data_IF_984279895886
#
_entry.id   IF_984279895886
#
_cell.length_a   1.000
_cell.length_b   1.000
_cell.length_c   1.000
_cell.angle_alpha   90.00
_cell.angle_beta   90.00
_cell.angle_gamma   90.00
#
_symmetry.space_group_name_H-M   'P 1'
#
loop_
_entity.id
_entity.type
_entity.pdbx_description
1 polymer ?
#
# COMPACT_ATOMS: atom_id res chain seq x y z
N UNK A 1 13.49 -9.28 -16.76
CA UNK A 1 12.23 -8.88 -16.71
C UNK A 1 11.83 -7.93 -15.23
N UNK A 2 11.60 -8.81 -14.00
CA UNK A 2 11.69 -7.38 -12.54
C UNK A 2 12.66 -6.40 -12.49
N UNK A 3 14.12 -6.44 -12.75
CA UNK A 3 14.73 -5.77 -13.12
C UNK A 3 14.63 -4.47 -14.54
N UNK A 4 13.88 -5.07 -15.33
CA UNK A 4 13.62 -4.04 -16.52
C UNK A 4 12.62 -3.02 -15.88
N UNK A 5 11.35 -3.78 -15.52
CA UNK A 5 10.26 -3.11 -15.00
C UNK A 5 10.43 -2.28 -13.88
N UNK A 6 11.43 -2.62 -12.81
CA UNK A 6 12.06 -1.69 -12.22
C UNK A 6 12.70 -0.55 -12.55
N UNK A 7 13.66 -0.92 -13.42
CA UNK A 7 14.29 0.54 -14.03
C UNK A 7 13.13 1.22 -14.81
N UNK A 8 12.22 0.95 -15.61
CA UNK A 8 11.38 1.51 -16.19
C UNK A 8 10.15 2.90 -15.53
N UNK A 9 10.07 2.25 -14.25
CA UNK A 9 9.31 2.46 -13.22
C UNK A 9 10.13 3.43 -12.71
N UNK A 10 11.12 3.30 -12.28
CA UNK A 10 12.38 4.51 -11.86
C UNK A 10 12.14 5.60 -12.99
N UNK A 11 12.56 5.35 -14.05
CA UNK A 11 12.10 6.37 -15.13
C UNK A 11 11.41 6.87 -14.96
N UNK A 12 10.49 6.02 -14.82
CA UNK A 12 8.51 7.00 -14.82
C UNK A 12 8.57 8.21 -14.02
N UNK A 13 8.76 7.50 -12.66
CA UNK A 13 8.83 8.85 -11.75
C UNK A 13 9.42 10.37 -12.29
N UNK A 14 10.26 10.43 -13.02
CA UNK A 14 10.77 11.70 -13.86
C UNK A 14 10.25 12.61 -14.87
N UNK A 15 9.17 11.62 -15.78
CA UNK A 15 8.05 11.89 -16.40
C UNK A 15 7.61 13.08 -16.19
N UNK A 16 7.00 14.11 -17.37
CA UNK A 16 6.17 15.51 -16.87
C UNK A 16 4.58 14.81 -16.26
N UNK A 17 4.19 14.00 -17.16
CA UNK A 17 2.95 13.46 -16.68
C UNK A 17 2.98 12.73 -14.88
N UNK A 18 3.49 12.32 -14.50
CA UNK A 18 3.94 11.80 -13.52
C UNK A 18 3.68 12.66 -12.19
N UNK A 19 4.66 13.80 -12.76
CA UNK A 19 3.90 14.93 -11.78
C UNK A 19 2.58 15.63 -11.09
N UNK A 20 1.65 15.86 -12.23
CA UNK A 20 -0.01 15.89 -11.97
C UNK A 20 -0.09 15.11 -10.90
N UNK A 21 0.27 13.44 -11.59
CA UNK A 21 -0.51 12.44 -10.55
C UNK A 21 0.23 12.49 -8.96
N UNK A 22 1.26 13.01 -8.96
CA UNK A 22 2.39 13.12 -7.67
C UNK A 22 1.68 14.15 -6.93
N UNK A 23 1.43 15.48 -7.66
CA UNK A 23 0.64 16.66 -6.30
C UNK A 23 -0.82 15.65 -6.30
N UNK A 24 -1.67 15.25 -7.05
CA UNK A 24 -2.58 14.45 -6.60
C UNK A 24 -2.93 13.52 -5.11
N UNK A 25 -1.90 12.84 -5.73
CA UNK A 25 -1.33 12.10 -4.75
C UNK A 25 -1.13 12.54 -2.97
N UNK A 26 -0.43 13.29 -3.36
CA UNK A 26 0.48 13.86 -1.70
C UNK A 26 -0.75 14.90 -1.26
N UNK A 27 -1.91 15.58 -2.53
CA UNK A 27 -3.21 16.22 -1.81
C UNK A 27 -3.66 15.63 -1.02
N UNK A 28 -4.35 14.19 -1.49
CA UNK A 28 -4.97 13.62 -1.30
C UNK A 28 -4.59 12.64 0.30
N UNK A 29 -3.19 11.92 0.19
CA UNK A 29 -2.39 12.05 1.44
C UNK A 29 -2.69 12.54 2.89
N UNK A 30 -2.48 13.88 2.49
CA UNK A 30 -2.77 15.10 3.47
C UNK A 30 -3.65 14.69 3.74
N UNK A 31 -4.88 15.06 2.70
CA UNK A 31 -6.30 14.80 3.05
C UNK A 31 -6.96 13.65 4.29
N UNK A 32 -6.52 12.83 3.72
CA UNK A 32 -6.97 11.26 4.58
C UNK A 32 -6.10 11.26 5.86
N UNK A 33 -5.02 11.87 5.68
CA UNK A 33 -3.95 12.06 6.96
C UNK A 33 -4.72 13.18 8.24
N UNK A 34 -5.22 14.31 7.27
CA UNK A 34 -6.03 15.33 8.27
C UNK A 34 -7.67 14.56 8.73
N UNK A 35 -8.05 14.11 8.14
CA UNK A 35 -9.32 13.20 8.49
C UNK A 35 -9.03 12.19 9.26
N UNK A 36 -7.95 11.30 9.08
CA UNK A 36 -7.64 10.52 10.58
C UNK A 36 -7.31 11.20 11.63
N UNK A 37 -6.53 11.86 11.59
CA UNK A 37 -6.13 12.52 12.75
C UNK A 37 -7.58 12.91 13.51
N UNK A 38 -8.76 13.44 12.96
CA UNK A 38 -9.69 14.50 13.49
C UNK A 38 -10.69 13.45 13.78
N UNK A 39 -10.69 12.23 13.44
CA UNK A 39 -11.59 10.94 14.10
C UNK A 39 -10.89 10.49 14.87
N UNK A 40 -9.39 9.98 14.81
CA UNK A 40 -8.85 9.47 15.94
C UNK A 40 -8.80 10.37 17.27
N UNK A 41 -8.52 11.70 17.07
CA UNK A 41 -9.04 12.81 18.03
C UNK A 41 -10.30 13.10 18.55
N UNK A 42 -11.28 12.78 18.10
CA UNK A 42 -12.47 12.97 18.29
C UNK A 42 -12.77 11.26 18.89
N UNK A 43 -11.80 10.62 18.61
CA UNK A 43 -12.62 8.81 19.14
C UNK A 43 -11.82 8.92 20.73
N UNK A 44 -10.86 9.11 20.99
CA UNK A 44 -10.05 9.35 22.51
C UNK A 44 -10.64 10.71 22.98
N UNK A 45 -11.06 11.60 22.45
CA UNK A 45 -11.55 12.65 23.51
C UNK A 45 -12.84 12.13 23.92
N UNK A 46 -13.97 11.65 22.68
CA UNK A 46 -15.20 11.18 23.35
C UNK A 46 -15.11 10.05 24.51
N UNK A 47 -14.17 8.50 23.82
CA UNK A 47 -14.36 7.70 24.57
C UNK A 47 -13.57 6.88 25.56
N UNK A 48 -12.02 7.81 24.99
CA UNK A 48 -11.07 7.41 25.92
C UNK A 48 -10.53 8.26 27.27
N UNK A 49 -10.88 9.49 27.08
CA UNK A 49 -10.49 10.37 28.27
C UNK A 49 -11.30 10.54 29.10
N UNK A 50 -12.48 10.06 29.15
CA UNK A 50 -13.59 9.75 30.07
C UNK A 50 -12.90 8.81 31.26
N UNK A 51 -12.63 7.56 30.65
CA UNK A 51 -11.87 6.42 31.25
C UNK A 51 -10.44 6.59 31.86
N UNK A 52 -9.67 7.85 31.23
CA UNK A 52 -8.74 7.84 31.81
C UNK A 52 -8.68 8.87 33.24
N UNK A 53 -9.58 9.67 32.84
CA UNK A 53 -10.21 10.46 34.38
C UNK A 53 -10.71 9.98 35.85
N UNK A 54 -11.36 8.68 35.18
CA UNK A 54 -11.97 8.10 36.37
C UNK A 54 -10.64 7.15 36.31
N UNK A 55 -9.16 6.54 35.70
CA UNK A 55 -8.85 5.51 36.05
C UNK A 55 -7.82 6.53 36.89
N UNK A 56 -7.24 7.94 36.35
CA UNK A 56 -6.37 8.68 37.59
C UNK A 56 -7.42 9.93 38.04
N UNK A 57 -7.46 9.41 39.21
CA UNK A 57 -8.57 11.13 39.88
C UNK A 57 -7.61 12.04 40.58
N UNK A 58 -7.39 12.93 40.29
CA UNK A 58 -6.34 14.36 40.62
C UNK A 58 -5.26 13.87 40.96
N UNK A 59 -3.77 14.08 39.59
CA UNK A 59 -2.76 13.85 40.22
C UNK A 59 -2.15 14.77 41.19
N UNK A 60 -1.89 14.03 42.68
CA UNK A 60 -1.33 14.95 43.59
C UNK A 60 0.13 16.17 43.25
N UNK A 61 0.58 16.49 43.57
CA UNK A 61 1.64 17.63 42.92
C UNK A 61 2.86 16.92 43.56
N UNK A 62 2.75 16.36 44.12
CA UNK A 62 3.94 15.16 44.52
C UNK A 62 4.45 14.09 43.36
N UNK A 63 3.63 13.68 43.05
CA UNK A 63 3.35 12.83 41.59
C UNK A 63 3.04 13.29 40.46
N UNK A 64 3.96 14.70 40.29
CA UNK A 64 3.50 15.16 38.96
C UNK A 64 4.85 14.43 37.96
N UNK A 65 5.60 13.22 38.72
CA UNK A 65 6.21 12.88 37.84
C UNK A 65 5.73 11.50 37.38
N UNK A 66 5.03 10.87 38.01
CA UNK A 66 4.07 9.97 37.16
C UNK A 66 3.25 10.52 35.94
N UNK A 67 2.32 11.74 35.69
CA UNK A 67 2.20 12.42 34.66
C UNK A 67 3.05 12.67 33.48
N UNK A 68 4.41 12.93 34.19
CA UNK A 68 5.68 13.15 32.98
C UNK A 68 5.69 11.43 32.54
N UNK A 69 6.32 10.67 33.38
CA UNK A 69 6.33 9.07 33.01
C UNK A 69 4.91 8.85 31.78
N UNK A 70 3.67 8.91 32.18
CA UNK A 70 2.87 8.56 31.59
C UNK A 70 2.66 9.25 30.12
N UNK A 71 3.05 10.44 30.15
CA UNK A 71 2.90 11.90 28.89
C UNK A 71 4.16 10.78 28.18
N UNK A 72 5.16 10.52 28.64
CA UNK A 72 6.05 9.93 27.83
C UNK A 72 5.77 8.55 27.19
N UNK A 73 5.23 7.38 28.36
CA UNK A 73 4.62 6.58 27.50
C UNK A 73 3.29 6.70 26.38
N UNK A 74 2.16 7.86 26.45
CA UNK A 74 1.27 8.26 25.90
C UNK A 74 1.88 8.70 24.36
N UNK A 75 3.04 9.67 24.52
CA UNK A 75 3.74 10.31 23.68
C UNK A 75 4.26 8.98 22.38
N UNK A 76 5.08 8.06 23.27
CA UNK A 76 5.66 6.78 22.53
C UNK A 76 4.48 6.00 21.80
N UNK A 77 3.21 5.49 22.66
CA UNK A 77 2.60 4.64 22.57
C UNK A 77 1.20 5.36 20.96
N UNK A 78 1.40 6.59 21.57
CA UNK A 78 0.86 7.61 20.02
C UNK A 78 2.01 7.77 18.81
N UNK A 79 3.16 7.80 18.38
CA UNK A 79 4.24 7.98 17.79
C UNK A 79 4.10 6.33 17.19
N UNK A 80 4.18 5.06 18.16
CA UNK A 80 4.12 3.78 17.74
C UNK A 80 2.58 3.86 16.65
N UNK A 81 1.66 4.10 17.37
CA UNK A 81 0.53 3.96 16.66
C UNK A 81 0.12 4.63 15.16
N UNK A 82 0.42 5.86 15.54
CA UNK A 82 0.92 6.90 14.23
C UNK A 82 1.43 6.02 12.82
N UNK A 83 3.35 5.58 13.37
CA UNK A 83 3.83 5.02 12.37
C UNK A 83 3.52 3.33 11.98
N UNK A 84 2.51 2.87 12.76
CA UNK A 84 1.52 1.85 11.94
C UNK A 84 0.37 2.07 11.24
N UNK A 85 0.04 3.27 11.18
CA UNK A 85 -0.99 3.82 10.21
C UNK A 85 -0.12 3.96 8.49
N UNK A 86 0.92 4.87 8.83
CA UNK A 86 1.44 5.06 7.89
C UNK A 86 1.50 4.26 6.76
N UNK A 87 1.97 2.51 6.89
CA UNK A 87 1.47 1.51 5.69
C UNK A 87 0.41 1.50 5.26
N UNK A 88 -0.80 1.48 6.43
CA UNK A 88 -2.07 1.37 5.65
C UNK A 88 -2.46 2.58 4.78
N UNK A 89 -2.19 3.95 5.53
CA UNK A 89 -2.53 4.59 4.65
C UNK A 89 -1.82 4.87 3.20
N UNK A 90 -0.50 4.55 3.26
CA UNK A 90 0.41 4.86 1.76
C UNK A 90 -0.34 3.52 0.94
N UNK A 91 -0.31 2.66 1.33
CA UNK A 91 -1.44 1.06 1.06
C UNK A 91 -2.54 1.64 0.03
N UNK A 92 -3.83 2.47 0.79
CA UNK A 92 -5.30 3.22 0.34
C UNK A 92 -4.63 4.12 -0.73
N UNK A 93 -4.10 4.95 -0.35
CA UNK A 93 -3.22 6.04 -1.53
C UNK A 93 -2.54 5.17 -2.57
N UNK A 94 -2.32 4.22 -2.73
CA UNK A 94 -1.54 3.53 -3.81
C UNK A 94 -3.03 2.70 -4.57
N UNK A 95 -3.85 2.59 -4.01
CA UNK A 95 -5.01 1.84 -4.80
C UNK A 95 -5.83 3.37 -5.41
N UNK A 96 -5.94 3.93 -4.65
CA UNK A 96 -6.57 4.97 -4.69
C UNK A 96 -6.18 5.21 -6.78
N UNK A 97 -4.73 5.73 -6.68
CA UNK A 97 -4.07 6.47 -7.57
C UNK A 97 -3.20 5.29 -8.67
N UNK A 98 -3.59 4.46 -8.58
CA UNK A 98 -2.69 3.20 -9.48
C UNK A 98 -3.24 3.16 -10.80
N UNK A 99 -4.52 3.92 -11.03
CA UNK A 99 -5.36 4.01 -12.01
C UNK A 99 -4.59 5.25 -13.23
N UNK A 100 -4.33 6.34 -12.35
CA UNK A 100 -3.44 7.42 -13.03
C UNK A 100 -2.52 6.90 -13.13
N UNK A 101 -1.82 6.37 -12.50
CA UNK A 101 -0.53 5.92 -13.08
C UNK A 101 -0.08 5.08 -13.99
N UNK A 102 -1.16 4.36 -13.74
CA UNK A 102 -1.06 3.13 -14.79
C UNK A 102 -1.40 3.75 -16.14
N UNK A 103 -2.37 4.53 -16.02
CA UNK A 103 -2.90 5.17 -17.36
C UNK A 103 -1.93 5.93 -18.21
N UNK A 104 -0.81 7.09 -17.55
CA UNK A 104 0.40 7.77 -17.50
C UNK A 104 1.26 6.41 -17.86
N UNK A 105 1.63 4.98 -18.16
CA UNK A 105 2.72 4.04 -18.29
C UNK A 105 1.68 3.49 -19.70
N UNK A 106 0.63 3.40 -19.62
CA UNK A 106 -0.01 2.70 -20.87
C UNK A 106 -0.02 3.64 -21.84
N UNK A 107 0.00 5.11 -21.61
CA UNK A 107 -0.02 5.67 -22.84
C UNK A 107 1.67 6.71 -23.01
N UNK A 108 2.81 6.34 -21.93
CA UNK A 108 4.01 6.84 -22.38
C UNK A 108 4.67 5.41 -23.03
N UNK A 109 4.54 4.16 -22.98
CA UNK A 109 5.93 3.01 -22.70
C UNK A 109 4.55 1.88 -23.65
N UNK A 110 3.49 1.94 -23.90
CA UNK A 110 2.53 1.00 -24.35
C UNK A 110 1.58 1.80 -25.15
N UNK A 111 2.18 2.68 -26.16
CA UNK A 111 1.11 3.45 -26.84
C UNK A 111 0.12 2.63 -27.74
N UNK A 112 0.62 1.15 -28.25
CA UNK A 112 0.36 0.38 -29.21
C UNK A 112 -0.82 -0.50 -28.79
N UNK A 113 -0.67 -0.69 -27.26
CA UNK A 113 -1.64 -1.57 -26.57
C UNK A 113 -2.46 -1.29 -26.70
N UNK A 114 -4.08 -1.94 -26.14
CA UNK A 114 -5.41 -1.71 -25.96
C UNK A 114 -4.58 -1.09 -24.48
N UNK A 115 -5.96 -0.03 -24.52
CA UNK A 115 -5.50 0.84 -23.02
C UNK A 115 -6.45 0.30 -22.00
N UNK A 116 -5.94 0.00 -20.49
CA UNK A 116 -6.38 -0.75 -19.56
C UNK A 116 -7.77 0.01 -19.01
N UNK A 117 -8.82 -0.63 -18.77
CA UNK A 117 -9.88 -0.04 -18.04
C UNK A 117 -9.76 0.21 -16.46
N UNK A 118 -9.82 1.75 -16.38
CA UNK A 118 -9.95 2.08 -15.31
C UNK A 118 -11.03 0.97 -13.50
N UNK A 119 -10.94 1.01 -12.77
CA UNK A 119 -12.07 0.19 -11.99
C UNK A 119 -12.56 1.18 -11.11
N UNK A 120 -13.96 0.41 -11.19
CA UNK A 120 -14.85 1.69 -10.63
C UNK A 120 -14.72 2.10 -9.43
N UNK A 121 -14.97 3.54 -8.93
CA UNK A 121 -14.39 4.16 -7.97
C UNK A 121 -14.74 3.35 -6.50
N UNK A 122 -16.43 2.72 -6.46
CA UNK A 122 -16.96 2.22 -5.35
C UNK A 122 -15.67 0.56 -5.25
N UNK A 123 -15.21 0.34 -6.00
CA UNK A 123 -14.45 -0.91 -5.84
C UNK A 123 -12.96 -1.37 -5.49
N UNK A 124 -12.17 0.28 -6.09
CA UNK A 124 -11.05 1.09 -5.75
C UNK A 124 -11.31 1.03 -4.02
N UNK A 125 -12.24 1.74 -3.38
CA UNK A 125 -12.49 1.78 -2.40
C UNK A 125 -12.69 0.74 -1.21
N UNK A 126 -13.32 -0.38 -1.46
CA UNK A 126 -14.00 -1.42 -1.56
C UNK A 126 -12.23 -2.46 -1.46
N UNK A 127 -11.72 -2.26 -2.11
CA UNK A 127 -10.32 -2.69 -2.31
C UNK A 127 -9.05 -2.11 -1.00
N UNK A 128 -9.64 -1.06 -1.34
CA UNK A 128 -8.29 -0.13 -0.37
C UNK A 128 -8.78 -0.36 1.24
N UNK A 129 -10.11 -0.77 1.61
CA UNK A 129 -10.49 -1.04 2.93
C UNK A 129 -10.14 -2.17 3.03
N UNK A 130 -10.56 -2.90 2.10
CA UNK A 130 -9.77 -4.34 2.87
C UNK A 130 -8.59 -4.75 2.59
N UNK A 131 -7.27 -3.80 1.81
CA UNK A 131 -6.10 -4.06 1.71
C UNK A 131 -5.60 -2.88 3.27
N UNK A 132 -6.62 -2.12 3.50
CA UNK A 132 -6.20 -1.60 5.01
C UNK A 132 -5.92 -2.70 6.03
N UNK A 133 -7.10 -3.23 6.19
CA UNK A 133 -7.08 -4.07 7.38
C UNK A 133 -5.88 -4.95 7.27
N UNK A 134 -5.75 -6.17 6.13
CA UNK A 134 -4.79 -6.99 5.95
C UNK A 134 -3.46 -5.83 6.35
N UNK A 135 -3.31 -4.94 5.90
CA UNK A 135 -2.08 -4.46 6.39
C UNK A 135 -2.23 -3.65 7.95
N UNK A 136 -3.14 -3.49 8.30
CA UNK A 136 -3.01 -3.46 10.10
C UNK A 136 -2.89 -4.85 10.59
N UNK A 137 -3.24 -5.94 10.30
CA UNK A 137 -3.12 -7.02 10.64
C UNK A 137 -1.55 -7.48 10.70
N UNK A 138 -1.01 -7.18 9.61
CA UNK A 138 0.55 -7.68 9.11
C UNK A 138 1.58 -6.54 10.35
N UNK A 139 1.01 -5.71 10.22
CA UNK A 139 1.81 -4.64 10.77
C UNK A 139 1.47 -4.84 12.65
N UNK A 140 0.59 -5.64 12.88
CA UNK A 140 -0.01 -5.63 14.33
C UNK A 140 1.48 -7.46 14.23
N UNK A 141 1.21 -8.10 13.72
CA UNK A 141 2.17 -9.05 13.48
C UNK A 141 3.38 -8.68 13.43
N UNK A 142 3.72 -7.78 12.54
CA UNK A 142 5.36 -7.36 12.56
C UNK A 142 6.08 -6.33 13.92
N UNK A 143 5.02 -6.08 14.74
CA UNK A 143 4.92 -5.53 16.38
C UNK A 143 5.74 -6.45 17.41
N UNK A 144 4.81 -7.43 17.24
CA UNK A 144 5.25 -8.75 17.93
C UNK A 144 6.60 -9.23 17.25
N UNK A 145 7.12 -9.13 16.33
CA UNK A 145 8.77 -9.95 15.71
C UNK A 145 9.55 -8.61 15.73
N UNK A 146 9.06 -7.37 16.96
CA UNK A 146 10.11 -6.23 16.95
C UNK A 146 10.99 -6.74 17.94
N UNK A 147 10.13 -7.49 18.61
CA UNK A 147 11.62 -7.56 19.62
C UNK A 147 12.54 -8.38 20.06
N UNK A 148 13.11 -9.37 18.70
CA UNK A 148 13.71 -10.39 18.24
C UNK A 148 14.84 -9.44 17.22
N UNK A 149 16.22 -8.97 17.49
CA UNK A 149 16.80 -8.30 16.93
C UNK A 149 17.10 -9.47 15.71
N UNK A 150 17.42 -8.74 14.51
CA UNK A 150 17.56 -9.51 13.12
C UNK A 150 16.24 -10.00 12.57
N UNK A 151 15.45 -10.51 13.51
CA UNK A 151 13.81 -11.22 12.38
C UNK A 151 13.38 -10.13 12.29
N UNK A 152 12.89 -9.00 13.26
CA UNK A 152 12.46 -8.12 12.27
C UNK A 152 12.44 -7.19 10.89
N UNK A 153 14.15 -6.95 10.56
CA UNK A 153 14.64 -6.77 9.28
C UNK A 153 14.45 -8.12 8.03
N UNK A 154 13.94 -9.47 8.36
CA UNK A 154 13.64 -10.49 7.86
C UNK A 154 12.63 -10.43 7.79
N UNK A 155 11.41 -10.20 8.19
CA UNK A 155 9.87 -10.17 8.37
C UNK A 155 9.65 -8.79 7.86
N UNK A 156 9.98 -7.55 7.74
CA UNK A 156 9.61 -5.97 6.95
C UNK A 156 9.94 -6.40 5.80
N UNK A 157 10.77 -7.17 5.37
CA UNK A 157 11.04 -7.70 3.87
C UNK A 157 10.05 -8.69 3.20
N UNK A 158 9.66 -9.63 3.81
CA UNK A 158 9.01 -10.47 3.79
C UNK A 158 7.80 -10.30 3.28
N UNK A 159 7.27 -9.88 4.45
CA UNK A 159 5.77 -9.36 4.98
C UNK A 159 5.10 -8.32 3.92
N UNK A 160 6.34 -6.90 3.91
CA UNK A 160 6.00 -5.46 2.94
C UNK A 160 6.29 -6.48 1.51
N UNK A 161 6.95 -7.27 1.42
CA UNK A 161 7.08 -7.64 0.15
C UNK A 161 5.88 -8.87 -0.62
N UNK A 162 5.53 -9.71 0.16
CA UNK A 162 4.33 -10.29 -0.09
C UNK A 162 3.03 -9.47 -0.48
N UNK A 163 2.49 -8.66 0.48
CA UNK A 163 1.96 -7.49 0.74
C UNK A 163 1.67 -6.88 -0.59
N UNK A 164 2.51 -5.96 -0.66
CA UNK A 164 2.69 -5.09 -1.88
C UNK A 164 2.68 -5.78 -3.31
N UNK A 165 3.52 -6.60 -3.22
CA UNK A 165 3.69 -7.52 -4.35
C UNK A 165 2.53 -8.44 -4.83
N UNK A 166 1.52 -8.76 -3.79
CA UNK A 166 0.11 -9.52 -3.88
C UNK A 166 -0.68 -8.11 -4.66
N UNK A 167 -0.56 -6.99 -3.63
CA UNK A 167 -1.73 -6.11 -3.97
C UNK A 167 -1.57 -5.48 -5.24
N UNK A 168 -0.51 -4.64 -5.55
CA UNK A 168 -0.47 -4.00 -6.82
C UNK A 168 -0.53 -4.65 -7.83
N UNK A 169 -0.14 -5.85 -8.10
CA UNK A 169 0.23 -6.76 -8.95
C UNK A 169 -1.31 -6.95 -9.15
N UNK A 170 -2.34 -7.13 -8.19
CA UNK A 170 -3.73 -7.50 -8.89
C UNK A 170 -4.48 -6.11 -9.40
N UNK A 171 -4.40 -5.38 -9.02
CA UNK A 171 -4.33 -3.77 -8.91
C UNK A 171 -4.30 -3.62 -10.59
N UNK A 172 -2.57 -3.99 -10.95
CA UNK A 172 -2.42 -4.08 -12.44
C UNK A 172 -3.38 -4.70 -13.33
N UNK A 173 -3.51 -5.80 -12.70
CA UNK A 173 -3.52 -6.88 -13.44
C UNK A 173 -5.62 -6.59 -13.80
N UNK A 174 -6.23 -6.16 -12.57
CA UNK A 174 -7.46 -5.97 -12.63
C UNK A 174 -8.01 -4.94 -13.97
N UNK A 175 -6.95 -3.85 -14.87
CA UNK A 175 -7.02 -3.43 -15.76
C UNK A 175 -6.92 -4.00 -16.83
N UNK A 176 -6.64 -5.52 -16.98
CA UNK A 176 -6.80 -6.04 -18.39
C UNK A 176 -7.67 -7.05 -18.26
N UNK A 177 -8.52 -7.66 -17.29
CA UNK A 177 -8.46 -9.02 -16.94
C UNK A 177 -9.77 -8.37 -15.56
N UNK A 178 -11.06 -9.63 -15.35
CA UNK A 178 -12.02 -9.68 -14.40
C UNK A 178 -11.17 -10.22 -13.00
N UNK A 179 -11.53 -9.30 -11.84
CA UNK A 179 -10.94 -9.76 -10.57
C UNK A 179 -11.00 -11.34 -10.17
N UNK A 180 -11.62 -11.96 -10.96
CA UNK A 180 -11.26 -13.48 -10.77
C UNK A 180 -9.96 -14.17 -11.77
N UNK A 181 -9.97 -13.41 -12.77
CA UNK A 181 -8.99 -13.67 -13.56
C UNK A 181 -7.85 -13.45 -12.94
N UNK A 182 -7.41 -12.16 -12.58
CA UNK A 182 -6.24 -11.58 -11.86
C UNK A 182 -5.58 -12.32 -10.71
N UNK A 183 -6.95 -12.44 -10.04
CA UNK A 183 -6.25 -13.55 -8.79
C UNK A 183 -5.64 -14.71 -9.15
N UNK A 184 -6.07 -15.27 -10.66
CA UNK A 184 -5.83 -16.70 -10.73
C UNK A 184 -4.50 -16.56 -11.43
N UNK A 185 -4.28 -15.24 -12.45
CA UNK A 185 -3.11 -14.96 -12.92
C UNK A 185 -2.27 -14.70 -11.97
N UNK A 186 -2.17 -14.00 -10.53
CA UNK A 186 -1.54 -13.95 -9.83
C UNK A 186 -0.79 -14.83 -9.05
N UNK A 187 -1.69 -15.99 -9.07
CA UNK A 187 -1.71 -17.43 -8.74
C UNK A 187 -0.58 -18.37 -8.78
N UNK A 188 -0.84 -18.11 -10.20
CA UNK A 188 -0.04 -18.84 -11.21
C UNK A 188 1.40 -18.15 -11.31
N UNK A 189 1.50 -16.74 -11.02
CA UNK A 189 2.63 -16.33 -11.06
C UNK A 189 3.50 -15.73 -9.71
N UNK A 190 3.08 -16.69 -8.67
CA UNK A 190 3.33 -15.78 -7.33
C UNK A 190 4.78 -15.56 -6.66
N UNK A 191 5.40 -16.43 -7.10
CA UNK A 191 7.12 -16.42 -6.82
C UNK A 191 7.22 -14.98 -8.08
N UNK A 192 7.22 -14.52 -8.92
CA UNK A 192 7.83 -13.59 -9.92
C UNK A 192 7.04 -12.05 -9.28
N UNK A 193 5.58 -12.02 -8.47
CA UNK A 193 5.18 -11.32 -8.38
C UNK A 193 5.78 -11.08 -6.63
N UNK A 194 6.29 -11.93 -5.99
CA UNK A 194 6.45 -11.96 -4.46
C UNK A 194 8.12 -11.36 -4.80
N UNK A 195 8.97 -11.56 -5.78
CA UNK A 195 10.19 -11.41 -5.86
C UNK A 195 10.17 -9.52 -6.73
N UNK A 196 8.82 -9.23 -7.43
CA UNK A 196 9.10 -7.69 -7.65
C UNK A 196 8.15 -7.29 -6.20
N UNK A 197 7.91 -7.68 -5.28
CA UNK A 197 7.31 -7.27 -4.17
C UNK A 197 8.50 -7.09 -3.35
N UNK A 198 9.46 -7.43 -3.42
CA UNK A 198 10.44 -7.20 -2.72
C UNK A 198 11.52 -6.25 -2.99
N UNK A 199 11.43 -5.67 -4.18
CA UNK A 199 11.99 -4.62 -4.69
C UNK A 199 11.14 -3.57 -4.37
N UNK A 200 9.85 -3.68 -4.43
CA UNK A 200 9.11 -2.73 -4.32
C UNK A 200 9.62 -2.29 -2.47
N UNK A 201 9.29 -3.28 -1.21
CA UNK A 201 10.04 -3.12 -0.38
C UNK A 201 11.59 -2.75 -0.55
N UNK A 202 12.49 -2.75 -0.71
CA UNK A 202 13.89 -2.07 -0.87
C UNK A 202 13.60 -0.40 -1.19
N UNK A 203 12.74 0.08 -2.20
CA UNK A 203 12.28 1.03 -2.62
C UNK A 203 11.52 1.96 -1.13
N UNK A 204 10.53 1.34 -0.85
CA UNK A 204 10.14 1.30 0.66
C UNK A 204 10.96 1.60 1.77
N UNK A 205 11.66 1.06 1.57
CA UNK A 205 12.82 0.94 2.99
C UNK A 205 13.75 1.98 2.86
N UNK A 206 14.16 2.86 1.85
CA UNK A 206 14.85 3.95 1.67
C UNK A 206 13.87 5.52 2.18
N UNK A 207 14.21 6.06 3.59
CA UNK A 207 13.52 6.79 3.66
C UNK A 207 12.29 8.19 2.55
N UNK A 208 13.58 8.26 2.00
CA UNK A 208 13.16 9.64 0.87
C UNK A 208 12.13 8.76 -0.27
N UNK A 209 12.61 7.54 -0.51
CA UNK A 209 11.71 7.52 -1.65
C UNK A 209 10.32 6.82 -1.59
N UNK A 210 10.47 6.47 -0.14
CA UNK A 210 9.53 5.80 0.66
C UNK A 210 7.96 6.43 0.02
N UNK A 211 8.25 8.14 0.18
CA UNK A 211 7.13 9.39 -0.83
C UNK A 211 6.40 8.69 -2.06
N UNK A 212 7.54 8.27 -2.98
CA UNK A 212 7.57 7.56 -4.49
C UNK A 212 7.03 6.29 -4.30
N UNK A 213 7.34 5.34 -3.44
CA UNK A 213 6.96 3.81 -3.61
C UNK A 213 5.62 3.86 -4.14
N UNK A 214 4.47 4.44 -4.31
CA UNK A 214 2.94 4.13 -4.99
C UNK A 214 3.16 4.36 -6.20
N UNK A 215 3.80 5.71 -6.63
CA UNK A 215 3.91 5.45 -8.07
C UNK A 215 5.40 4.72 -8.88
N UNK A 216 5.99 4.03 -8.05
CA UNK A 216 6.84 3.13 -8.50
C UNK A 216 6.12 1.93 -8.61
N UNK A 217 5.22 1.63 -7.59
CA UNK A 217 5.14 0.17 -7.22
C UNK A 217 3.96 0.28 -8.12
N UNK A 218 3.02 0.56 -8.60
CA UNK A 218 1.65 1.06 -9.84
C UNK A 218 2.75 1.28 -11.18
N UNK A 219 3.49 1.63 -10.98
CA UNK A 219 4.18 1.40 -12.82
C UNK A 219 4.89 0.10 -12.54
N UNK A 220 5.97 0.13 -11.75
CA UNK A 220 6.24 -1.67 -11.78
C UNK A 220 5.63 -2.66 -11.94
N UNK A 221 4.41 -2.99 -11.53
CA UNK A 221 3.52 -3.80 -11.39
C UNK A 221 2.52 -4.01 -12.89
N UNK A 222 2.35 -2.51 -13.55
CA UNK A 222 2.23 -2.78 -15.13
C UNK A 222 3.17 -2.91 -15.70
N UNK A 223 4.74 -2.91 -15.91
CA UNK A 223 5.42 -3.37 -16.40
C UNK A 223 5.67 -4.65 -16.33
N UNK A 224 5.34 -5.08 -14.83
CA UNK A 224 6.01 -6.89 -14.69
C UNK A 224 4.33 -7.36 -15.00
N UNK A 225 3.21 -7.16 -15.20
CA UNK A 225 1.90 -8.22 -15.77
C UNK A 225 2.02 -7.80 -17.19
N UNK A 226 2.48 -6.76 -17.83
CA UNK A 226 2.35 -6.99 -19.51
C UNK A 226 3.73 -7.98 -19.75
N UNK A 227 4.96 -7.83 -19.36
CA UNK A 227 5.91 -8.46 -19.75
C UNK A 227 5.43 -10.10 -19.16
N UNK A 228 4.70 -10.47 -17.91
CA UNK A 228 4.40 -12.04 -17.72
C UNK A 228 2.95 -12.46 -18.60
N UNK A 229 2.14 -11.02 -18.89
CA UNK A 229 1.47 -11.55 -20.45
C UNK A 229 2.35 -11.65 -21.66
N UNK A 230 2.84 -11.24 -21.74
CA UNK A 230 3.45 -11.72 -22.83
C UNK A 230 4.54 -12.95 -23.28
N UNK A 231 5.02 -13.42 -22.19
CA UNK A 231 5.38 -14.94 -21.78
C UNK A 231 4.36 -15.51 -21.55
N UNK A 232 3.15 -15.65 -21.17
CA UNK A 232 2.14 -16.60 -21.19
C UNK A 232 1.04 -16.19 -21.94
N UNK A 233 0.63 -16.18 -22.91
CA UNK A 233 -0.46 -15.87 -23.74
C UNK A 233 -1.92 -16.51 -23.58
N UNK A 234 -1.34 -17.91 -23.08
CA UNK A 234 -2.31 -19.10 -22.73
C UNK A 234 -3.46 -18.49 -21.84
N UNK A 235 -3.13 -17.50 -21.17
CA UNK A 235 -4.04 -16.88 -20.04
C UNK A 235 -4.93 -15.43 -20.63
N UNK A 236 -4.01 -15.26 -21.72
CA UNK A 236 -4.90 -13.96 -22.37
C UNK A 236 -5.57 -14.12 -23.70
N UNK A 237 -6.04 -15.68 -24.03
CA UNK A 237 -6.38 -16.65 -25.33
C UNK A 237 -7.78 -17.22 -24.44
N UNK A 238 -8.34 -17.34 -24.31
CA UNK A 238 -9.26 -18.91 -24.20
C UNK A 238 -9.86 -18.51 -22.85
N UNK A 239 -10.86 -18.03 -22.32
CA UNK A 239 -12.11 -18.54 -21.80
C UNK A 239 -13.49 -18.27 -21.65
N UNK A 240 -13.74 -17.34 -22.67
CA UNK A 240 -15.56 -17.10 -23.03
C UNK A 240 -16.15 -17.97 -23.10
N UNK A 241 -15.54 -19.29 -23.99
CA UNK A 241 -15.86 -20.44 -24.71
C UNK A 241 -16.48 -21.49 -24.16
N UNK A 242 -16.05 -22.14 -22.48
CA UNK A 242 -16.46 -22.43 -22.09
C UNK A 242 -17.20 -22.82 -20.67
N UNK A 243 -18.25 -21.68 -21.29
CA UNK A 243 -19.38 -21.12 -19.90
C UNK A 243 -20.68 -21.41 -20.62
N UNK A 244 -20.74 -22.18 -22.47
CA UNK A 244 -21.43 -21.77 -23.16
C UNK A 244 -21.88 -23.35 -23.71
N UNK A 245 -21.56 -24.52 -23.19
CA UNK A 245 -21.26 -25.78 -23.54
C UNK A 245 -22.40 -26.77 -22.71
#
# INVERSE_FOLDING_TARGET
MIFDAARLAFHNLFAAETRSVFWKVLGLTLLVLAALWFAIRSIFIYFALPWVDTLIPGVPDWAGWLTFVFAIFAGIGLALALALLISPVTAVIAGLFLDDVAEVVEKKNYPNDPPGKAMPVGEAVLSSIKFFGVVIAGNLVALLLLLVPGVNLIAFFLVNGYLLGREFFEFAAMRFRSPAEARLFRSKHRATVFMAGLVIAAFLAVPFLNLLTPLFAASMMVHLHKAVSRRDPSFAAGRTEQLRG
#
